data_IF_623824854546
#
_entry.id   IF_623824854546
#
_cell.length_a   1.000
_cell.length_b   1.000
_cell.length_c   1.000
_cell.angle_alpha   90.00
_cell.angle_beta   90.00
_cell.angle_gamma   90.00
#
_symmetry.space_group_name_H-M   'P 1'
#
loop_
_entity.id
_entity.type
_entity.pdbx_description
1 polymer ?
#
# COMPACT_ATOMS: atom_id res chain seq x y z
N UNK A 1 -12.95 2.13 8.20
CA UNK A 1 -11.67 1.21 7.52
C UNK A 1 -11.02 2.00 7.62
N UNK A 2 -9.51 1.23 8.12
CA UNK A 2 -8.21 1.53 7.91
C UNK A 2 -7.61 1.58 6.22
N UNK A 3 -6.40 2.67 5.87
CA UNK A 3 -5.90 2.21 4.75
C UNK A 3 -4.62 2.47 4.73
N UNK A 4 -3.38 1.95 4.77
CA UNK A 4 -2.30 2.16 4.64
C UNK A 4 -1.36 2.16 3.58
N UNK A 5 -0.47 3.02 3.67
CA UNK A 5 0.83 2.96 2.69
C UNK A 5 2.08 3.51 3.68
N UNK A 6 3.41 3.31 3.08
CA UNK A 6 4.09 3.90 3.65
C UNK A 6 5.41 3.55 2.51
N UNK A 7 6.56 4.77 3.11
CA UNK A 7 8.13 4.90 2.08
C UNK A 7 8.98 5.14 2.66
N UNK A 8 10.34 4.12 2.54
CA UNK A 8 11.46 5.10 3.09
C UNK A 8 11.74 6.44 2.20
N UNK A 9 11.86 7.52 3.16
CA UNK A 9 12.13 8.64 3.33
C UNK A 9 13.94 8.84 3.65
N UNK A 10 14.52 9.44 2.81
CA UNK A 10 15.90 10.03 2.79
C UNK A 10 16.21 11.74 2.85
N UNK A 11 16.26 12.32 4.02
CA UNK A 11 16.37 13.65 4.33
C UNK A 11 17.76 14.13 4.41
N UNK A 12 18.63 14.42 3.28
CA UNK A 12 20.09 13.99 3.47
C UNK A 12 20.68 13.06 3.48
N UNK A 13 21.14 12.96 4.81
CA UNK A 13 22.35 12.01 5.72
C UNK A 13 21.31 11.32 6.78
N UNK A 14 20.08 11.09 6.69
CA UNK A 14 19.20 10.58 7.63
C UNK A 14 17.92 10.02 6.69
N UNK A 15 17.85 8.97 7.40
CA UNK A 15 16.44 7.72 6.93
C UNK A 15 15.95 7.15 7.80
N UNK A 16 14.78 7.12 7.36
CA UNK A 16 13.32 7.38 8.39
C UNK A 16 12.33 6.62 7.16
N UNK A 17 11.31 4.99 7.90
CA UNK A 17 10.40 5.14 7.17
C UNK A 17 9.05 5.88 7.41
N UNK A 18 8.47 5.92 6.86
CA UNK A 18 7.17 6.94 7.18
C UNK A 18 6.18 6.47 6.19
N UNK A 19 5.31 6.05 7.50
CA UNK A 19 3.59 5.76 6.87
C UNK A 19 2.46 6.81 7.38
N UNK A 20 1.54 6.49 6.05
CA UNK A 20 0.25 7.50 6.24
C UNK A 20 -0.99 6.17 6.42
N UNK A 21 -1.74 6.42 7.84
CA UNK A 21 -3.03 5.23 7.85
C UNK A 21 -4.20 6.37 7.73
N UNK A 22 -4.87 6.36 6.73
CA UNK A 22 -6.20 7.27 6.91
C UNK A 22 -7.31 6.61 7.21
N UNK A 23 -7.93 6.67 8.78
CA UNK A 23 -8.96 5.90 9.15
C UNK A 23 -10.72 6.63 8.28
N UNK A 24 -10.83 5.85 7.62
CA UNK A 24 -12.45 6.61 6.80
C UNK A 24 -13.39 6.14 7.13
N UNK A 25 -14.11 6.69 8.10
CA UNK A 25 -15.55 6.61 8.26
C UNK A 25 -16.70 6.04 7.53
N UNK A 26 -16.55 6.68 6.52
CA UNK A 26 -17.44 6.62 5.98
C UNK A 26 -16.80 6.02 4.22
N UNK A 27 -17.19 4.85 3.86
CA UNK A 27 -15.56 4.38 2.51
C UNK A 27 -16.73 4.93 1.51
N UNK A 28 -18.09 4.37 1.49
CA UNK A 28 -18.76 4.18 -0.28
C UNK A 28 -18.68 5.86 -0.53
N UNK A 29 -18.75 6.56 0.70
CA UNK A 29 -19.06 8.30 -0.11
C UNK A 29 -17.31 8.83 -0.02
N UNK A 30 -16.35 8.11 0.54
CA UNK A 30 -15.02 8.57 0.46
C UNK A 30 -14.58 7.88 -0.98
N UNK A 31 -15.16 6.90 -1.79
CA UNK A 31 -14.45 6.35 -2.74
C UNK A 31 -14.99 7.16 -3.37
N UNK A 32 -16.51 7.52 -3.79
CA UNK A 32 -16.65 8.53 -4.49
C UNK A 32 -16.42 9.92 -4.68
N UNK A 33 -15.81 10.69 -3.38
CA UNK A 33 -14.90 11.79 -3.70
C UNK A 33 -13.93 11.91 -4.13
N UNK A 34 -13.15 11.38 -4.20
CA UNK A 34 -11.88 10.36 -4.45
C UNK A 34 -11.64 10.27 -5.71
N UNK A 35 -12.77 9.23 -6.79
CA UNK A 35 -13.20 9.40 -7.81
C UNK A 35 -13.17 10.58 -8.84
N UNK A 36 -14.52 11.31 -8.16
CA UNK A 36 -14.52 12.49 -8.74
C UNK A 36 -13.64 13.38 -8.59
N UNK A 37 -13.09 13.27 -8.01
CA UNK A 37 -11.45 14.37 -7.69
C UNK A 37 -10.69 14.17 -8.86
N UNK A 38 -10.41 13.13 -9.15
CA UNK A 38 -9.32 12.57 -10.03
C UNK A 38 -9.76 12.42 -11.35
N UNK A 39 -10.92 12.13 -11.53
CA UNK A 39 -11.91 12.61 -12.82
C UNK A 39 -11.87 14.56 -13.20
N UNK A 40 -11.79 14.88 -12.01
CA UNK A 40 -11.28 16.73 -12.48
C UNK A 40 -10.20 16.66 -12.85
N UNK A 41 -8.89 16.20 -12.14
CA UNK A 41 -7.83 16.58 -12.11
C UNK A 41 -7.64 15.69 -13.62
N UNK A 42 -7.66 14.31 -13.93
CA UNK A 42 -7.51 14.48 -15.40
C UNK A 42 -8.25 15.00 -16.59
N UNK A 43 -9.35 15.98 -16.11
CA UNK A 43 -9.87 16.71 -17.49
C UNK A 43 -9.07 17.87 -17.34
N UNK A 44 -8.70 18.56 -16.04
CA UNK A 44 -7.76 20.10 -15.84
C UNK A 44 -6.59 20.10 -16.87
N UNK A 45 -5.83 18.40 -16.86
CA UNK A 45 -4.45 18.59 -17.10
C UNK A 45 -4.81 17.54 -18.04
N UNK A 46 -5.47 17.48 -18.78
CA UNK A 46 -5.27 16.66 -20.32
C UNK A 46 -5.04 15.40 -19.84
N UNK A 47 -4.82 14.16 -18.85
CA UNK A 47 -4.66 13.02 -18.82
C UNK A 47 -5.42 11.88 -19.52
N UNK A 48 -4.64 11.45 -20.29
CA UNK A 48 -5.16 10.54 -21.23
C UNK A 48 -5.19 9.24 -20.75
N UNK A 49 -5.84 8.76 -19.52
CA UNK A 49 -5.84 7.21 -19.36
C UNK A 49 -7.81 6.96 -18.66
N UNK A 50 -7.78 5.40 -18.94
CA UNK A 50 -9.02 4.70 -18.60
C UNK A 50 -8.88 4.79 -16.96
N UNK A 51 -8.09 4.92 -15.81
CA UNK A 51 -8.12 4.19 -14.68
C UNK A 51 -8.46 5.40 -14.08
N UNK A 52 -9.06 5.72 -12.38
CA UNK A 52 -9.14 6.40 -11.83
C UNK A 52 -8.09 6.44 -10.75
N UNK A 53 -7.87 5.32 -10.35
CA UNK A 53 -6.81 5.00 -9.52
C UNK A 53 -5.15 5.65 -9.55
N UNK A 54 -4.50 6.19 -8.90
CA UNK A 54 -3.09 6.47 -9.40
C UNK A 54 -2.05 6.31 -8.25
N UNK A 55 -0.84 5.90 -8.21
CA UNK A 55 0.28 5.95 -7.20
C UNK A 55 0.68 7.37 -7.31
N UNK A 56 0.74 8.33 -6.40
CA UNK A 56 1.67 9.78 -6.05
C UNK A 56 2.59 9.81 -7.12
N UNK A 57 3.59 8.84 -7.71
CA UNK A 57 4.50 8.63 -8.53
C UNK A 57 4.22 8.97 -9.88
N UNK A 58 3.04 8.28 -9.88
CA UNK A 58 2.36 8.57 -11.64
C UNK A 58 1.84 9.91 -11.97
N UNK A 59 0.92 10.31 -10.74
CA UNK A 59 0.26 11.65 -10.86
C UNK A 59 1.77 13.02 -10.56
N UNK A 60 3.01 12.90 -10.15
CA UNK A 60 3.90 13.85 -10.03
C UNK A 60 4.83 14.01 -11.35
N UNK A 61 4.57 12.17 -12.39
CA UNK A 61 5.14 12.33 -13.51
C UNK A 61 4.01 12.97 -14.91
N UNK A 62 3.17 13.28 -14.41
CA UNK A 62 2.29 13.44 -15.23
C UNK A 62 2.02 14.82 -15.27
N UNK A 63 2.07 15.65 -13.73
CA UNK A 63 2.15 16.26 -13.37
C UNK A 63 2.89 17.91 -13.52
N UNK A 64 4.22 17.04 -12.89
CA UNK A 64 5.25 17.94 -12.49
C UNK A 64 5.14 17.76 -11.02
N UNK A 65 6.39 18.41 -10.23
CA UNK A 65 6.43 18.57 -8.66
C UNK A 65 5.56 19.89 -7.87
N UNK A 66 5.26 20.95 -8.81
CA UNK A 66 4.68 21.98 -8.38
C UNK A 66 3.29 21.45 -8.66
N UNK A 67 2.66 21.40 -9.56
CA UNK A 67 1.02 20.93 -9.56
C UNK A 67 1.02 19.91 -8.82
N UNK A 68 1.76 18.46 -8.72
CA UNK A 68 1.30 17.56 -7.60
C UNK A 68 0.94 18.14 -6.41
N UNK A 69 1.72 19.00 -5.66
CA UNK A 69 1.93 19.97 -4.35
C UNK A 69 0.37 20.36 -4.80
N UNK A 70 -0.03 21.07 -5.54
CA UNK A 70 -1.54 22.08 -5.49
C UNK A 70 -2.50 20.62 -5.83
N UNK A 71 -2.32 19.57 -6.36
CA UNK A 71 -3.62 19.00 -6.31
C UNK A 71 -3.08 18.15 -4.71
N UNK A 72 -2.33 17.66 -4.32
CA UNK A 72 -1.81 16.92 -3.08
C UNK A 72 -3.01 17.35 -2.13
N UNK A 73 -2.88 19.23 -1.98
CA UNK A 73 -3.18 19.75 -0.89
C UNK A 73 -5.00 20.33 -0.98
N UNK A 74 -4.83 20.07 -2.43
CA UNK A 74 -6.77 20.24 -2.85
C UNK A 74 -7.32 18.99 -2.49
N UNK A 75 -6.32 17.63 -2.94
CA UNK A 75 -7.04 16.56 -2.54
C UNK A 75 -7.34 16.52 -0.78
N UNK A 76 -6.67 16.87 -0.11
CA UNK A 76 -6.24 17.09 1.06
C UNK A 76 -8.08 18.13 1.87
N UNK A 77 -7.71 18.35 1.07
CA UNK A 77 -9.23 19.93 1.78
C UNK A 77 -10.16 19.23 0.94
N UNK A 78 -10.58 18.57 -0.03
CA UNK A 78 -11.79 17.95 -1.09
C UNK A 78 -12.52 16.41 -0.66
N UNK A 79 -11.04 15.60 -0.45
CA UNK A 79 -11.21 14.18 -0.09
C UNK A 79 -11.48 13.68 1.48
N UNK A 80 -10.03 14.76 1.93
CA UNK A 80 -9.59 14.02 3.24
C UNK A 80 -10.62 14.61 4.41
N UNK A 81 -10.53 16.02 4.38
CA UNK A 81 -10.80 17.06 5.70
C UNK A 81 -12.01 16.61 6.13
N UNK A 82 -13.20 16.29 5.87
CA UNK A 82 -14.40 16.27 6.83
C UNK A 82 -14.75 14.51 6.80
N UNK A 83 -14.08 13.46 6.12
CA UNK A 83 -14.57 12.25 6.22
C UNK A 83 -13.19 11.25 6.41
N UNK A 84 -12.09 11.74 6.72
CA UNK A 84 -11.44 11.07 7.24
C UNK A 84 -10.31 11.43 8.74
N UNK A 85 -9.48 10.77 9.87
CA UNK A 85 -8.47 11.39 10.38
C UNK A 85 -7.06 10.50 10.10
N UNK A 86 -6.01 11.22 9.58
CA UNK A 86 -4.79 11.08 9.49
C UNK A 86 -3.82 10.53 10.76
N UNK A 87 -3.63 9.65 9.78
CA UNK A 87 -2.40 8.84 11.58
C UNK A 87 -0.80 8.82 10.21
N UNK A 88 0.07 9.72 11.12
CA UNK A 88 1.70 9.80 10.44
C UNK A 88 2.20 9.09 11.71
N UNK A 89 2.82 7.95 10.95
CA UNK A 89 3.34 7.12 11.82
C UNK A 89 4.91 6.99 10.91
N UNK A 90 6.17 7.11 11.88
CA UNK A 90 7.47 7.06 11.44
C UNK A 90 8.48 6.69 12.33
N UNK A 91 9.21 5.67 11.95
CA UNK A 91 10.69 5.22 12.37
C UNK A 91 11.71 5.72 12.23
N UNK A 92 12.77 6.10 13.35
CA UNK A 92 13.65 6.38 12.62
C UNK A 92 14.47 5.59 14.10
N UNK A 93 15.62 5.92 14.05
CA UNK A 93 16.78 5.11 15.21
C UNK A 93 17.98 5.73 15.21
N UNK A 94 18.16 6.00 16.51
CA UNK A 94 19.83 6.40 17.08
C UNK A 94 20.35 5.97 16.85
N UNK A 95 21.60 5.54 15.40
CA UNK A 95 22.31 4.60 15.08
C UNK A 95 23.66 4.35 16.45
N UNK A 96 23.64 5.34 17.54
CA UNK A 96 25.13 5.40 18.23
C UNK A 96 24.34 4.58 19.59
N UNK A 97 23.18 5.01 19.62
CA UNK A 97 22.28 4.36 20.63
C UNK A 97 21.68 2.88 20.58
N UNK A 98 21.69 2.64 19.11
CA UNK A 98 20.66 1.11 19.11
C UNK A 98 21.64 0.97 17.63
N UNK A 99 22.80 -0.08 18.18
CA UNK A 99 23.89 0.21 16.60
C UNK A 99 23.55 -1.32 15.91
N UNK A 100 22.69 -1.98 16.35
CA UNK A 100 22.46 -3.48 16.06
C UNK A 100 21.05 -3.88 16.71
N UNK A 101 20.38 -4.32 15.82
CA UNK A 101 18.70 -4.97 16.14
C UNK A 101 19.16 -6.35 15.44
N UNK A 102 19.01 -7.56 17.10
CA UNK A 102 18.76 -8.87 16.61
C UNK A 102 17.19 -9.60 16.27
N UNK A 103 17.22 -9.82 15.05
CA UNK A 103 16.15 -11.12 14.58
C UNK A 103 16.50 -11.67 15.23
N UNK A 104 15.36 -12.66 14.92
CA UNK A 104 14.82 -14.27 15.05
C UNK A 104 15.01 -14.56 16.30
N UNK A 105 14.47 -13.78 17.48
CA UNK A 105 14.54 -14.67 19.01
C UNK A 105 13.25 -15.56 19.00
N UNK A 106 12.58 -15.91 18.40
CA UNK A 106 11.55 -17.17 18.44
C UNK A 106 11.81 -17.78 17.58
N UNK A 107 13.13 -18.31 16.33
CA UNK A 107 12.63 -18.76 15.37
C UNK A 107 14.01 -19.87 16.10
N UNK A 108 13.48 -21.07 16.43
CA UNK A 108 14.02 -22.24 16.62
C UNK A 108 14.84 -23.20 15.40
N UNK A 109 14.64 -22.90 14.17
CA UNK A 109 15.23 -23.02 12.83
C UNK A 109 16.07 -22.62 12.36
N UNK A 110 16.33 -21.25 12.97
CA UNK A 110 17.38 -20.49 12.52
C UNK A 110 18.19 -19.67 13.57
N UNK A 111 19.72 -19.48 13.73
CA UNK A 111 20.19 -18.88 14.72
C UNK A 111 19.74 -17.10 14.91
N UNK A 112 19.71 -16.73 15.83
CA UNK A 112 19.53 -15.12 16.14
C UNK A 112 20.54 -14.35 15.07
N UNK A 113 20.32 -13.40 14.44
CA UNK A 113 21.28 -12.68 13.44
C UNK A 113 21.29 -11.31 13.92
N UNK A 114 22.53 -10.46 14.22
CA UNK A 114 22.41 -9.22 14.22
C UNK A 114 22.34 -8.27 12.52
N UNK A 115 21.77 -7.30 12.78
CA UNK A 115 21.76 -6.57 11.60
C UNK A 115 22.31 -5.18 12.07
N UNK A 116 23.35 -4.77 11.17
CA UNK A 116 23.30 -2.77 11.76
C UNK A 116 21.36 -2.24 11.95
N UNK A 117 21.27 -1.28 12.75
CA UNK A 117 20.23 -0.34 12.60
C UNK A 117 19.89 -0.01 11.09
N UNK A 118 20.91 0.52 10.40
CA UNK A 118 20.80 0.97 8.69
C UNK A 118 19.85 -0.21 7.99
N UNK A 119 20.71 -1.03 8.25
CA UNK A 119 20.46 -2.14 7.40
C UNK A 119 19.18 -3.14 7.78
N UNK A 120 18.34 -3.19 9.41
CA UNK A 120 17.01 -3.38 9.51
C UNK A 120 16.40 -2.22 9.24
N UNK A 121 17.02 -0.54 9.59
CA UNK A 121 15.29 0.46 8.39
C UNK A 121 15.37 0.40 7.52
N UNK A 122 16.42 -0.21 6.47
CA UNK A 122 15.91 -0.47 5.06
C UNK A 122 15.36 -1.84 4.61
N UNK A 123 15.16 -2.70 5.55
CA UNK A 123 14.46 -3.69 5.69
C UNK A 123 12.60 -4.10 6.37
N UNK A 124 13.29 -2.70 7.00
CA UNK A 124 11.74 -2.26 8.05
C UNK A 124 10.78 -2.02 6.70
N UNK A 125 11.63 -1.05 5.86
CA UNK A 125 10.83 -0.29 4.72
C UNK A 125 9.78 -1.33 3.94
N UNK A 126 9.99 -2.53 3.89
CA UNK A 126 9.33 -3.39 2.90
C UNK A 126 8.39 -3.57 3.58
N UNK A 127 8.05 -3.86 4.87
CA UNK A 127 6.29 -4.29 5.34
C UNK A 127 6.24 -3.01 6.30
N UNK A 128 6.70 -2.10 6.31
CA UNK A 128 6.19 -1.04 6.95
C UNK A 128 4.40 -0.74 6.66
N UNK A 129 3.76 -0.99 5.71
CA UNK A 129 2.10 -0.59 6.00
C UNK A 129 1.70 -1.03 7.05
N UNK A 130 1.41 -2.63 7.08
CA UNK A 130 0.79 -3.18 8.02
C UNK A 130 1.66 -2.45 9.94
N UNK A 131 2.84 -1.78 9.56
CA UNK A 131 3.47 -1.42 11.12
C UNK A 131 3.02 -0.29 11.41
N UNK A 132 2.73 0.31 10.14
CA UNK A 132 1.99 2.14 10.62
C UNK A 132 0.59 1.58 10.85
N UNK A 133 -0.60 1.14 10.66
CA UNK A 133 -1.73 0.37 10.68
C UNK A 133 -1.73 -0.05 11.96
N UNK A 134 -0.87 -1.12 12.44
CA UNK A 134 -1.08 -1.33 13.70
C UNK A 134 -0.30 -0.29 14.95
N UNK A 135 0.66 0.63 14.66
CA UNK A 135 0.76 1.51 15.18
C UNK A 135 0.00 2.45 15.56
N UNK A 136 -1.08 2.69 14.65
CA UNK A 136 -1.97 3.70 14.29
C UNK A 136 -3.24 3.50 15.24
N UNK A 137 -3.44 1.89 15.43
CA UNK A 137 -4.43 1.40 16.02
C UNK A 137 -3.98 1.23 18.02
N UNK A 138 -2.67 1.21 18.09
CA UNK A 138 -2.28 0.65 19.47
C UNK A 138 -1.83 2.03 20.18
N UNK A 139 -1.76 3.19 19.04
CA UNK A 139 -1.60 4.29 20.07
C UNK A 139 -2.43 5.40 19.84
N UNK A 140 -3.37 5.53 19.55
CA UNK A 140 -5.04 6.04 19.53
C UNK A 140 -5.93 5.21 19.96
N UNK A 141 -6.23 6.23 20.93
CA UNK A 141 -7.54 5.42 21.70
C UNK A 141 -9.05 5.62 21.16
N UNK A 142 -9.19 6.45 20.24
CA UNK A 142 -9.82 6.65 19.55
C UNK A 142 -10.44 5.92 18.24
N UNK A 143 -9.43 4.92 17.71
CA UNK A 143 -9.74 3.77 16.70
C UNK A 143 -10.19 2.68 17.79
N UNK A 144 -11.58 2.38 17.51
CA UNK A 144 -12.32 1.34 17.75
C UNK A 144 -11.78 0.08 17.62
N UNK A 145 -11.30 -1.23 18.11
CA UNK A 145 -10.93 -2.31 18.09
C UNK A 145 -11.86 -3.35 17.18
N UNK A 146 -13.20 -2.84 17.32
CA UNK A 146 -14.01 -3.74 17.01
C UNK A 146 -14.49 -3.61 15.36
N UNK A 147 -14.79 -4.60 14.43
CA UNK A 147 -14.81 -4.82 13.07
C UNK A 147 -14.15 -3.73 11.78
N UNK A 148 -12.78 -3.59 12.50
CA UNK A 148 -11.87 -2.78 12.01
C UNK A 148 -12.00 -3.97 10.24
N UNK A 149 -12.24 -2.92 8.96
CA UNK A 149 -11.45 -3.68 7.96
C UNK A 149 -9.96 -2.63 7.87
N UNK A 150 -9.03 -3.20 7.67
CA UNK A 150 -7.45 -3.04 7.14
C UNK A 150 -7.30 -2.85 5.94
N UNK A 151 -6.80 -2.17 5.09
CA UNK A 151 -6.14 -2.13 3.77
C UNK A 151 -4.79 -2.12 3.63
N UNK A 152 -3.94 -2.52 3.23
CA UNK A 152 -2.51 -2.76 3.12
C UNK A 152 -2.19 -2.96 1.39
N UNK A 153 -1.13 -1.82 1.32
CA UNK A 153 -0.58 -1.96 0.27
C UNK A 153 0.53 -3.61 0.14
N UNK A 154 0.79 -3.96 -1.10
CA UNK A 154 1.57 -5.75 -1.22
C UNK A 154 2.83 -5.17 -0.66
N UNK A 155 3.38 -6.00 0.48
CA UNK A 155 4.02 -5.63 1.45
C UNK A 155 5.61 -7.59 1.12
N UNK A 156 6.40 -7.12 1.59
CA UNK A 156 7.48 -8.31 1.69
C UNK A 156 8.05 -8.09 3.38
N UNK A 157 7.74 -9.31 4.43
CA UNK A 157 8.06 -9.26 5.45
C UNK A 157 7.44 -10.61 6.19
N UNK A 158 8.85 -10.77 7.16
CA UNK A 158 8.62 -11.45 7.99
C UNK A 158 7.84 -11.40 9.25
N UNK A 159 7.24 -12.71 9.89
CA UNK A 159 6.25 -12.89 11.27
C UNK A 159 7.16 -11.65 11.97
N UNK A 160 6.80 -10.51 12.48
CA UNK A 160 7.06 -9.63 13.57
C UNK A 160 5.45 -9.88 14.73
N UNK A 161 5.76 -9.29 16.19
CA UNK A 161 5.09 -9.46 17.09
C UNK A 161 4.22 -8.18 16.96
N UNK A 162 4.46 -7.15 15.86
CA UNK A 162 3.11 -6.45 15.44
C UNK A 162 2.35 -7.31 14.69
N UNK A 163 2.97 -7.47 13.58
CA UNK A 163 2.30 -8.77 13.00
C UNK A 163 1.37 -10.09 13.80
N UNK A 164 1.18 -10.48 14.31
CA UNK A 164 1.17 -11.58 15.55
C UNK A 164 -0.48 -10.74 15.98
N UNK A 165 -0.10 -9.65 16.68
CA UNK A 165 -1.12 -8.43 17.29
C UNK A 165 -1.88 -8.34 16.28
N UNK A 166 -1.48 -7.62 15.23
CA UNK A 166 -2.54 -7.22 14.21
C UNK A 166 -3.52 -8.78 13.99
N UNK A 167 -3.31 -9.92 13.33
CA UNK A 167 -3.33 -11.03 13.06
C UNK A 167 -4.55 -11.70 14.20
N UNK A 168 -4.28 -11.60 15.35
CA UNK A 168 -4.86 -12.28 16.72
C UNK A 168 -5.56 -11.65 17.01
N UNK A 169 -5.00 -10.31 17.44
CA UNK A 169 -6.15 -9.54 19.22
C UNK A 169 -7.08 -8.44 18.36
N UNK A 170 -7.01 -8.56 17.26
CA UNK A 170 -7.68 -7.45 16.34
C UNK A 170 -9.06 -8.18 15.54
N UNK A 171 -9.84 -7.98 15.98
CA UNK A 171 -11.29 -8.81 15.15
C UNK A 171 -11.35 -7.94 13.85
N UNK A 172 -10.28 -7.75 13.05
CA UNK A 172 -9.67 -7.01 11.98
C UNK A 172 -9.75 -7.93 10.97
N UNK A 173 -9.96 -7.50 9.98
CA UNK A 173 -10.18 -7.69 8.77
C UNK A 173 -9.23 -6.79 7.85
N UNK A 174 -7.98 -7.96 7.80
CA UNK A 174 -6.63 -7.53 7.04
C UNK A 174 -7.36 -8.28 5.69
N UNK A 175 -6.87 -7.04 4.66
CA UNK A 175 -6.94 -7.29 2.81
C UNK A 175 -5.70 -6.47 3.07
N UNK A 176 -4.71 -6.74 1.79
CA UNK A 176 -3.57 -6.70 0.91
C UNK A 176 -4.17 -6.64 -0.34
N UNK A 177 -3.64 -5.55 -1.02
CA UNK A 177 -4.15 -5.57 -2.64
C UNK A 177 -3.15 -5.72 -3.48
N UNK A 178 -2.44 -6.84 -4.26
CA UNK A 178 -1.43 -6.62 -5.17
C UNK A 178 -1.68 -4.91 -5.70
N UNK A 179 -0.69 -4.43 -6.16
CA UNK A 179 -0.59 -2.88 -6.52
C UNK A 179 -1.67 -2.36 -6.03
N UNK A 180 -1.98 -2.11 -4.85
CA UNK A 180 -3.11 -1.29 -4.02
C UNK A 180 -2.94 -0.09 -4.04
N UNK A 181 -1.61 0.72 -4.43
CA UNK A 181 -1.81 2.09 -4.59
C UNK A 181 -1.98 2.48 -6.17
N UNK A 182 -2.21 1.45 -6.77
CA UNK A 182 -2.82 1.28 -8.48
C UNK A 182 -4.63 1.06 -8.59
N UNK A 183 -4.80 0.35 -7.76
CA UNK A 183 -6.30 -0.48 -8.44
C UNK A 183 -7.29 0.17 -7.07
N UNK A 184 -6.44 0.39 -5.77
CA UNK A 184 -7.55 0.72 -4.65
C UNK A 184 -7.32 1.64 -4.31
N UNK A 185 -8.64 3.20 -4.01
CA UNK A 185 -8.66 4.25 -3.91
C UNK A 185 -8.45 4.85 -2.67
N UNK A 186 -8.65 3.86 -1.90
CA UNK A 186 -8.41 4.16 -0.24
C UNK A 186 -6.46 4.11 0.00
N UNK A 187 -5.85 2.91 -0.52
CA UNK A 187 -4.86 2.97 -0.46
C UNK A 187 -3.58 4.12 -0.85
N UNK A 188 -4.42 4.43 -2.32
CA UNK A 188 -3.77 5.68 -3.57
C UNK A 188 -4.05 6.62 -2.16
N UNK A 189 -4.80 7.03 -1.66
CA UNK A 189 -5.41 8.26 -1.29
C UNK A 189 -4.44 7.96 0.00
N UNK A 190 -3.79 7.27 0.80
CA UNK A 190 -3.10 7.06 2.13
C UNK A 190 -1.45 7.58 1.05
N UNK A 191 -1.33 7.36 -0.42
CA UNK A 191 0.03 7.43 -1.16
C UNK A 191 -0.17 8.78 -1.26
N UNK A 192 -0.86 9.03 -1.92
CA UNK A 192 -0.82 10.89 -1.94
C UNK A 192 -0.83 12.11 -0.97
N UNK A 193 -1.26 11.37 0.09
CA UNK A 193 -1.27 12.46 1.89
C UNK A 193 0.18 11.85 2.36
N UNK A 194 1.01 10.62 1.70
CA UNK A 194 2.22 10.70 2.62
C UNK A 194 2.93 11.56 1.63
N UNK A 195 2.96 11.43 -0.04
CA UNK A 195 3.66 12.21 -0.95
C UNK A 195 3.72 13.50 -0.36
N UNK A 196 2.45 14.10 -0.19
CA UNK A 196 2.72 15.47 0.83
C UNK A 196 3.60 15.91 1.55
N UNK A 197 3.30 14.59 2.32
CA UNK A 197 4.02 15.18 3.53
C UNK A 197 5.43 15.51 3.34
N UNK A 198 5.85 13.86 2.30
CA UNK A 198 7.22 13.93 2.05
C UNK A 198 7.76 15.04 1.49
N UNK A 199 6.83 15.86 0.53
CA UNK A 199 7.45 17.27 -0.15
C UNK A 199 7.59 18.33 1.27
N UNK A 200 6.58 18.59 2.14
CA UNK A 200 7.10 19.32 3.13
C UNK A 200 8.11 19.72 3.93
N UNK A 201 8.87 17.85 3.81
CA UNK A 201 9.83 17.89 4.43
C UNK A 201 11.11 17.46 3.99
N UNK A 202 10.76 17.58 2.55
CA UNK A 202 11.85 17.75 1.80
C UNK A 202 12.17 19.34 1.19
N UNK A 203 11.50 20.14 1.40
CA UNK A 203 11.37 21.90 1.45
C UNK A 203 12.02 22.20 2.41
N UNK A 204 11.98 21.37 3.48
CA UNK A 204 12.52 22.20 4.87
C UNK A 204 11.74 22.95 5.73
N UNK A 205 10.27 22.96 5.30
CA UNK A 205 8.94 23.52 6.22
C UNK A 205 8.87 22.68 7.49
N UNK A 206 9.02 21.99 7.55
CA UNK A 206 9.09 21.01 8.78
C UNK A 206 10.24 20.01 8.67
N UNK A 207 10.53 19.57 9.83
CA UNK A 207 11.49 18.40 10.43
C UNK A 207 10.40 17.32 10.57
N UNK A 208 11.30 15.97 10.28
CA UNK A 208 10.86 14.63 11.09
C UNK A 208 10.83 14.38 12.50
N UNK A 209 9.63 15.30 13.32
CA UNK A 209 9.45 15.00 14.79
C UNK A 209 8.25 15.13 14.87
N UNK A 210 7.69 14.61 15.98
CA UNK A 210 6.20 14.69 16.44
C UNK A 210 5.41 15.76 16.34
N UNK A 211 6.09 17.15 16.89
CA UNK A 211 5.76 18.03 17.05
C UNK A 211 5.40 19.40 15.82
N UNK A 212 6.31 19.26 14.91
CA UNK A 212 6.46 19.17 13.40
C UNK A 212 5.49 19.16 12.93
N UNK A 213 5.36 17.47 12.48
CA UNK A 213 4.61 17.07 12.25
C UNK A 213 2.90 17.14 12.60
N UNK A 214 2.59 17.78 13.86
CA UNK A 214 1.74 18.43 14.27
C UNK A 214 1.46 19.48 13.36
N UNK A 215 2.01 20.38 13.56
CA UNK A 215 2.16 21.81 12.94
C UNK A 215 1.54 21.80 11.02
N UNK A 216 2.06 20.76 10.92
CA UNK A 216 1.51 20.05 9.71
C UNK A 216 0.21 20.04 9.29
N UNK A 217 -0.59 18.85 9.86
CA UNK A 217 -1.46 18.47 10.16
C UNK A 217 -2.41 19.64 10.40
N UNK A 218 -2.48 20.66 11.67
CA UNK A 218 -3.24 21.90 11.40
C UNK A 218 -2.93 22.94 10.65
N UNK A 219 -1.85 22.88 10.01
CA UNK A 219 -1.74 23.91 8.71
C UNK A 219 -2.82 23.47 7.58
N UNK A 220 -3.21 22.12 7.11
CA UNK A 220 -4.36 21.91 6.77
C UNK A 220 -5.43 21.42 7.07
N UNK A 221 -5.73 21.69 8.83
CA UNK A 221 -6.78 21.65 9.45
C UNK A 221 -7.50 20.09 9.39
N UNK A 222 -6.34 19.25 9.29
CA UNK A 222 -6.38 18.04 9.00
C UNK A 222 -6.91 17.33 10.88
N UNK A 223 -7.82 16.39 10.83
CA UNK A 223 -7.51 15.51 12.20
C UNK A 223 -6.80 14.48 12.53
N UNK A 224 -5.70 14.21 13.18
CA UNK A 224 -5.14 12.85 13.40
C UNK A 224 -4.22 13.00 14.50
N UNK A 225 -3.26 12.07 14.51
CA UNK A 225 -2.19 11.41 15.33
C UNK A 225 -0.78 11.33 14.77
N UNK A 226 0.12 11.51 15.73
CA UNK A 226 1.55 11.37 15.30
C UNK A 226 2.24 10.28 16.06
N UNK A 227 2.80 9.56 15.34
CA UNK A 227 3.81 8.71 16.26
C UNK A 227 4.86 8.26 15.59
N UNK A 228 5.63 8.29 16.76
CA UNK A 228 7.19 7.68 16.48
C UNK A 228 7.47 6.25 16.79
N UNK A 229 7.31 5.62 16.13
CA UNK A 229 7.92 4.14 16.28
C UNK A 229 9.63 3.81 16.32
N UNK A 230 10.09 4.35 17.86
CA UNK A 230 11.62 4.61 18.07
C UNK A 230 11.71 3.48 18.57
N UNK A 231 13.14 3.10 19.77
CA UNK A 231 13.67 2.01 20.22
C UNK A 231 12.90 1.22 21.13
N UNK A 232 11.76 1.94 21.80
CA UNK A 232 10.97 1.54 22.97
C UNK A 232 9.85 0.28 21.99
N UNK A 233 9.72 0.64 20.51
CA UNK A 233 8.76 -0.07 19.47
C UNK A 233 9.63 -1.16 19.13
N UNK A 234 10.91 -0.96 19.15
CA UNK A 234 12.02 -2.06 18.20
C UNK A 234 11.61 -3.69 18.37
N UNK A 235 11.07 -3.89 19.94
CA UNK A 235 11.03 -5.28 19.91
C UNK A 235 9.72 -5.96 19.39
N UNK A 236 8.73 -4.91 18.83
CA UNK A 236 7.80 -5.22 18.02
C UNK A 236 7.39 -4.97 16.59
N UNK A 237 8.43 -4.86 15.99
CA UNK A 237 8.36 -4.35 15.00
C UNK A 237 9.50 -5.35 14.07
N UNK A 238 9.95 -5.89 14.58
CA UNK A 238 11.86 -6.96 14.33
C UNK A 238 11.33 -7.80 14.18
N UNK A 239 11.96 -8.64 13.15
CA UNK A 239 11.16 -10.15 12.76
C UNK A 239 11.56 -11.01 14.10
N UNK A 240 10.80 -11.74 14.88
CA UNK A 240 10.65 -13.22 15.50
C UNK A 240 11.04 -13.95 14.58
N UNK A 241 10.39 -14.84 13.69
CA UNK A 241 10.38 -15.51 13.05
C UNK A 241 11.43 -15.45 11.62
N UNK A 242 11.61 -16.10 10.59
CA UNK A 242 12.55 -16.22 9.52
C UNK A 242 11.32 -16.42 8.64
N UNK A 243 10.27 -17.26 9.18
CA UNK A 243 8.96 -17.34 7.78
C UNK A 243 8.47 -15.98 7.65
N UNK A 244 8.18 -15.90 6.50
CA UNK A 244 7.59 -14.98 5.51
C UNK A 244 6.13 -14.65 5.76
N UNK A 245 5.44 -13.92 6.18
CA UNK A 245 4.22 -13.91 5.98
C UNK A 245 3.32 -14.47 4.82
N UNK A 246 2.76 -14.64 4.82
CA UNK A 246 1.96 -16.05 3.64
C UNK A 246 0.94 -14.60 3.32
N UNK A 247 1.30 -13.66 2.69
CA UNK A 247 0.47 -12.32 2.20
C UNK A 247 -0.98 -13.09 1.17
N UNK A 248 -0.41 -13.81 0.54
CA UNK A 248 -1.91 -14.19 -0.01
C UNK A 248 -3.07 -14.86 0.49
N UNK A 249 -2.73 -15.25 1.92
CA UNK A 249 -3.96 -15.75 2.57
C UNK A 249 -4.76 -14.44 3.06
N UNK A 250 -4.41 -13.32 2.81
CA UNK A 250 -4.94 -12.13 3.52
C UNK A 250 -5.51 -11.25 1.93
N UNK A 251 -5.08 -11.23 0.82
CA UNK A 251 -5.64 -11.05 -0.67
C UNK A 251 -7.19 -10.59 -0.71
N UNK A 252 -7.40 -9.47 -0.90
CA UNK A 252 -8.50 -8.91 -1.27
C UNK A 252 -9.13 -9.75 -2.62
N UNK A 253 -10.09 -10.54 -2.37
CA UNK A 253 -10.37 -11.04 -3.89
C UNK A 253 -11.20 -10.39 -4.67
N UNK A 254 -11.07 -10.76 -5.81
CA UNK A 254 -10.40 -11.15 -6.74
C UNK A 254 -9.18 -10.89 -6.98
N UNK A 255 -8.41 -11.32 -7.41
CA UNK A 255 -6.57 -11.62 -7.56
C UNK A 255 -6.61 -11.00 -8.76
N UNK A 256 -6.61 -10.36 -9.87
CA UNK A 256 -6.16 -10.87 -11.07
C UNK A 256 -5.03 -10.80 -11.46
N UNK A 257 -4.18 -12.54 -11.92
CA UNK A 257 -3.39 -12.34 -11.84
C UNK A 257 -3.18 -12.36 -13.40
N UNK A 258 -1.94 -11.59 -13.88
CA UNK A 258 -1.28 -11.62 -15.38
C UNK A 258 -0.84 -12.21 -15.72
N UNK A 259 -1.08 -13.23 -16.82
CA UNK A 259 -0.48 -14.56 -17.44
C UNK A 259 1.08 -14.10 -18.68
N UNK A 260 1.91 -13.47 -18.77
CA UNK A 260 2.62 -12.95 -19.08
C UNK A 260 2.67 -13.60 -20.51
N UNK A 261 2.63 -15.04 -20.85
CA UNK A 261 2.85 -15.64 -22.10
C UNK A 261 4.43 -15.44 -22.69
N UNK A 262 4.16 -15.31 -24.09
CA UNK A 262 5.67 -14.57 -24.51
C UNK A 262 6.21 -13.48 -24.26
N UNK A 263 5.12 -12.39 -23.45
CA UNK A 263 5.62 -11.33 -23.86
C UNK A 263 6.13 -10.86 -22.09
N UNK A 264 7.25 -10.15 -22.14
CA UNK A 264 8.01 -9.67 -21.07
C UNK A 264 6.97 -8.93 -20.63
N UNK A 265 7.34 -9.48 -18.84
CA UNK A 265 5.84 -8.38 -17.86
C UNK A 265 6.60 -6.75 -17.76
N UNK A 266 7.54 -6.60 -17.96
CA UNK A 266 7.63 -5.41 -18.45
C UNK A 266 7.08 -4.12 -19.39
N UNK A 267 7.58 -5.03 -20.29
CA UNK A 267 6.62 -4.52 -21.95
C UNK A 267 5.00 -4.86 -21.76
N UNK A 268 4.39 -5.78 -20.99
CA UNK A 268 2.99 -5.85 -20.22
C UNK A 268 2.39 -4.34 -19.25
N UNK A 269 3.54 -3.96 -18.54
CA UNK A 269 2.87 -3.47 -17.30
C UNK A 269 3.27 -1.71 -17.79
N UNK A 270 4.05 -1.76 -18.85
CA UNK A 270 4.37 -0.33 -19.53
C UNK A 270 3.46 -0.08 -20.50
N UNK A 271 2.45 -1.37 -21.31
CA UNK A 271 1.49 -0.92 -22.26
C UNK A 271 0.35 -0.60 -21.54
N UNK A 272 -0.33 0.88 -22.65
CA UNK A 272 -1.73 1.06 -22.54
C UNK A 272 -2.47 0.20 -22.30
N UNK A 273 -2.46 -1.18 -22.82
CA UNK A 273 -3.54 -1.85 -22.40
C UNK A 273 -3.72 -2.21 -20.61
N UNK A 274 -2.52 -2.41 -20.16
CA UNK A 274 -2.36 -2.95 -18.78
C UNK A 274 -3.23 -2.14 -17.94
N UNK A 275 -3.38 -0.51 -18.09
CA UNK A 275 -3.88 0.13 -17.49
C UNK A 275 -5.55 -0.29 -17.52
N UNK A 276 -5.97 -0.75 -18.11
CA UNK A 276 -7.60 -1.51 -17.96
C UNK A 276 -7.66 -2.12 -17.26
N UNK A 277 -6.22 -3.39 -16.76
CA UNK A 277 -6.21 -4.03 -16.28
C UNK A 277 -6.39 -3.95 -14.73
N UNK A 278 -5.35 -2.23 -14.43
CA UNK A 278 -5.81 -2.11 -13.15
C UNK A 278 -7.04 -1.41 -13.20
N UNK A 279 -8.27 -0.73 -14.16
CA UNK A 279 -9.48 -0.33 -13.88
C UNK A 279 -10.03 -1.55 -13.87
N UNK A 280 -10.09 -2.54 -14.67
CA UNK A 280 -10.80 -3.63 -13.86
C UNK A 280 -10.59 -3.88 -12.30
N UNK A 281 -9.67 -4.28 -12.27
CA UNK A 281 -9.07 -4.54 -10.49
C UNK A 281 -9.94 -3.54 -9.72
N UNK A 282 -9.48 -2.30 -9.91
CA UNK A 282 -10.88 -1.27 -9.50
C UNK A 282 -11.75 -1.96 -9.12
N UNK A 283 -12.64 -1.60 -10.47
CA UNK A 283 -13.91 -2.39 -11.07
C UNK A 283 -14.11 -3.39 -9.50
N UNK A 284 -13.81 -4.32 -9.67
CA UNK A 284 -14.37 -5.98 -9.01
C UNK A 284 -13.51 -5.27 -7.42
N UNK A 285 -13.16 -4.70 -7.06
CA UNK A 285 -12.48 -4.06 -5.87
C UNK A 285 -11.66 -5.54 -5.55
N UNK A 286 -10.68 -5.50 -6.15
CA UNK A 286 -9.43 -6.46 -6.09
C UNK A 286 -8.02 -6.32 -6.31
N UNK A 287 -7.39 -6.74 -6.62
CA UNK A 287 -5.84 -6.72 -6.41
C UNK A 287 -5.18 -7.38 -8.02
N UNK A 288 -3.93 -6.53 -8.31
CA UNK A 288 -3.30 -7.15 -9.83
C UNK A 288 -1.99 -7.60 -9.43
N UNK A 289 -1.78 -8.87 -9.60
CA UNK A 289 -0.50 -9.66 -9.41
C UNK A 289 0.30 -10.21 -10.94
N UNK A 290 1.53 -10.28 -11.33
CA UNK A 290 1.76 -10.99 -12.33
C UNK A 290 2.36 -12.37 -11.44
N UNK A 291 1.28 -13.56 -12.58
CA UNK A 291 1.41 -14.50 -12.13
C UNK A 291 3.04 -15.34 -12.05
N UNK A 292 3.06 -16.37 -10.63
CA UNK A 292 4.32 -16.85 -10.29
C UNK A 292 3.71 -18.37 -10.06
N UNK A 293 4.00 -19.36 -11.07
CA UNK A 293 2.49 -20.14 -10.89
C UNK A 293 3.97 -21.15 -9.57
N UNK A 294 5.49 -21.23 -9.43
CA UNK A 294 6.07 -21.99 -8.57
C UNK A 294 5.30 -21.75 -7.24
N UNK A 295 4.89 -20.18 -6.65
CA UNK A 295 4.51 -19.43 -5.80
C UNK A 295 2.69 -19.51 -5.40
N UNK A 296 1.98 -18.96 -6.26
CA UNK A 296 0.59 -18.81 -6.06
C UNK A 296 0.05 -19.85 -6.20
N UNK A 297 0.33 -21.14 -6.78
CA UNK A 297 -0.54 -22.35 -7.09
C UNK A 297 -1.58 -22.86 -6.01
N UNK A 298 -1.10 -22.39 -4.78
CA UNK A 298 -1.77 -23.31 -3.56
C UNK A 298 -2.57 -21.86 -3.53
N UNK A 299 -2.34 -20.68 -4.01
CA UNK A 299 -3.37 -19.37 -3.62
C UNK A 299 -4.73 -19.00 -4.44
N UNK A 300 -4.95 -19.80 -5.59
CA UNK A 300 -5.74 -19.36 -6.77
C UNK A 300 -7.25 -19.73 -6.08
N UNK A 301 -8.16 -18.97 -6.38
CA UNK A 301 -9.29 -18.92 -5.77
C UNK A 301 -10.60 -18.92 -6.88
N UNK A 302 -11.46 -19.67 -6.85
CA UNK A 302 -12.79 -19.94 -7.94
C UNK A 302 -13.01 -18.42 -8.29
N UNK A 303 -12.68 -17.60 -7.33
CA UNK A 303 -13.20 -16.07 -7.84
C UNK A 303 -12.22 -15.27 -8.31
N UNK A 304 -11.08 -15.68 -8.56
CA UNK A 304 -9.58 -14.93 -9.44
C UNK A 304 -9.88 -15.46 -10.22
N UNK A 305 -9.32 -14.14 -11.09
CA UNK A 305 -9.06 -13.61 -13.02
C UNK A 305 -7.94 -13.82 -13.02
N UNK A 306 -7.47 -15.09 -13.97
CA UNK A 306 -6.55 -15.32 -14.83
C UNK A 306 -6.74 -14.62 -16.31
N UNK A 307 -5.59 -13.20 -16.09
CA UNK A 307 -6.09 -12.18 -17.02
C UNK A 307 -4.65 -12.55 -18.27
N UNK A 308 -4.90 -12.64 -19.67
CA UNK A 308 -3.53 -13.21 -20.91
C UNK A 308 -3.83 -12.26 -21.99
N UNK A 309 -2.21 -11.64 -22.54
CA UNK A 309 -1.92 -11.09 -23.58
C UNK A 309 -1.91 -11.92 -24.46
N UNK A 310 -1.45 -12.79 -25.16
CA UNK A 310 -1.53 -13.47 -25.71
C UNK A 310 -1.97 -14.76 -26.37
N UNK A 311 -2.00 -15.70 -27.23
CA UNK A 311 -2.35 -17.12 -27.19
C UNK A 311 -1.61 -17.77 -26.07
N UNK A 312 -0.32 -17.56 -26.47
CA UNK A 312 0.68 -18.81 -24.95
C UNK A 312 0.00 -18.15 -23.77
N UNK A 313 0.29 -17.19 -23.17
CA UNK A 313 -0.72 -16.71 -21.98
C UNK A 313 -1.81 -17.66 -22.26
N UNK A 314 -2.65 -17.56 -22.91
CA UNK A 314 -3.99 -18.15 -23.24
C UNK A 314 -3.96 -19.54 -22.62
N UNK A 315 -3.21 -20.60 -23.27
CA UNK A 315 -2.57 -21.33 -22.89
C UNK A 315 -2.60 -22.01 -21.99
N UNK A 316 -1.47 -21.36 -21.17
CA UNK A 316 -0.97 -21.44 -19.80
C UNK A 316 -1.95 -21.03 -18.81
N UNK A 317 -2.92 -20.09 -19.05
CA UNK A 317 -4.07 -19.51 -18.32
C UNK A 317 -5.53 -20.83 -17.98
N UNK A 318 -5.47 -21.13 -19.47
CA UNK A 318 -6.57 -23.02 -19.95
C UNK A 318 -6.12 -23.72 -18.59
N UNK A 319 -4.64 -23.66 -18.74
CA UNK A 319 -4.17 -25.08 -18.09
C UNK A 319 -4.20 -25.16 -16.82
N UNK A 320 -4.46 -23.65 -16.33
CA UNK A 320 -4.24 -23.45 -14.57
C UNK A 320 -5.87 -23.34 -14.31
N UNK A 321 -6.54 -23.01 -15.26
CA UNK A 321 -8.43 -23.06 -15.34
C UNK A 321 -9.25 -24.59 -15.01
N UNK A 322 -8.24 -25.40 -15.86
CA UNK A 322 -8.61 -26.59 -15.59
C UNK A 322 -8.37 -27.11 -14.56
N UNK A 323 -7.83 -26.85 -13.41
CA UNK A 323 -6.93 -27.19 -12.32
C UNK A 323 -7.80 -26.72 -10.85
N UNK A 324 -8.37 -25.29 -11.37
CA UNK A 324 -8.37 -24.43 -10.23
C UNK A 324 -10.23 -24.07 -10.12
N UNK A 325 -10.96 -24.33 -11.64
CA UNK A 325 -12.22 -23.99 -11.67
C UNK A 325 -11.94 -21.78 -11.62
N UNK A 326 -10.97 -20.90 -12.18
CA UNK A 326 -10.84 -19.86 -12.18
C UNK A 326 -11.24 -19.29 -13.41
N UNK A 327 -11.86 -18.08 -13.66
CA UNK A 327 -11.85 -17.28 -15.01
C UNK A 327 -11.04 -17.20 -15.37
N UNK A 328 -10.79 -16.95 -17.14
CA UNK A 328 -9.99 -16.59 -18.16
C UNK A 328 -10.65 -15.29 -18.65
N UNK A 329 -9.91 -14.23 -18.68
CA UNK A 329 -10.17 -13.49 -19.59
C UNK A 329 -8.93 -13.05 -20.33
N UNK A 330 -9.15 -12.73 -22.15
CA UNK A 330 -8.21 -12.14 -22.73
C UNK A 330 -8.39 -10.41 -22.11
N UNK A 331 -7.18 -10.21 -22.36
CA UNK A 331 -7.19 -8.40 -22.59
C UNK A 331 -7.85 -7.68 -22.98
N UNK A 332 -8.52 -8.18 -23.62
CA UNK A 332 -9.89 -7.34 -25.26
C UNK A 332 -11.02 -7.70 -24.57
N UNK A 333 -11.40 -8.87 -23.84
CA UNK A 333 -12.85 -9.00 -23.28
C UNK A 333 -12.65 -8.14 -21.87
N UNK A 334 -11.86 -7.40 -20.87
CA UNK A 334 -11.41 -6.31 -19.79
C UNK A 334 -11.51 -5.53 -20.14
N UNK A 335 -10.83 -5.40 -21.74
CA UNK A 335 -11.11 -3.54 -22.34
C UNK A 335 -12.20 -3.44 -22.30
N UNK A 336 -13.09 -4.48 -23.29
CA UNK A 336 -15.22 -4.12 -23.33
C UNK A 336 -15.70 -4.09 -21.64
N UNK A 337 -15.44 -5.01 -21.15
CA UNK A 337 -16.10 -4.55 -20.01
C UNK A 337 -15.72 -3.05 -18.90
N UNK A 338 -14.72 -3.08 -19.07
CA UNK A 338 -14.29 -1.40 -18.73
C UNK A 338 -14.85 -0.52 -19.05
N UNK A 339 -15.05 -0.47 -20.22
CA UNK A 339 -15.66 1.04 -21.28
C UNK A 339 -16.83 1.79 -20.74
N UNK A 340 -17.72 0.70 -19.69
CA UNK A 340 -18.48 1.54 -19.46
C UNK A 340 -18.28 1.65 -17.72
#
# INVERSE_FOLDING_TARGET
>A
MLASDSKLIRIRNFEACLGVVLEIKEPVGFKRRYLNFIEEIKSAYQISSPRNVFKSYELKRKLGLQDFEDVAQNFVNIVIADSCRIHIVFASFNTKKVEKVIYYRKDRRKRQQEKKTIEFLRHLSSYFPYVAAWSAIFNDEAISFDNIEIHLDSFDGEVTYAWEILKNNISAKIKTFPKGDQCNPFISASDIVLSLVEINLLKGDFRLDVQELKKLLEKYNIKGSITHCGTNKIKYITPISSQKIPEALDYAEPVIYVVPGQIKKEWIENSPKFEYVLKYAQFVEGGVKFLNIDRDYEFIRDTDVLAYFDDAGKVLAKNISSLYDVECKSISEIINETKY
#
